data_IF_339519264512
#
_entry.id   IF_339519264512
#
_cell.length_a   1.000
_cell.length_b   1.000
_cell.length_c   1.000
_cell.angle_alpha   90.00
_cell.angle_beta   90.00
_cell.angle_gamma   90.00
#
_symmetry.space_group_name_H-M   'P 1'
#
loop_
_entity.id
_entity.type
_entity.pdbx_description
1 polymer ?
#
# COMPACT_ATOMS: atom_id res chain seq x y z
N UNK A 1 -31.18 -0.12 1.93
CA UNK A 1 -31.31 -1.61 1.21
C UNK A 1 -30.98 -2.40 1.85
N UNK A 2 -31.56 -4.11 2.31
CA UNK A 2 -31.24 -4.98 3.28
C UNK A 2 -29.78 -5.59 2.71
N UNK A 3 -28.89 -4.90 3.86
CA UNK A 3 -27.18 -5.14 3.85
C UNK A 3 -27.12 -6.52 4.34
N UNK A 4 -28.29 -7.35 5.01
CA UNK A 4 -28.57 -8.83 5.65
C UNK A 4 -28.49 -10.03 4.27
N UNK A 5 -28.75 -9.62 3.28
CA UNK A 5 -28.72 -10.41 2.32
C UNK A 5 -27.49 -10.61 1.51
N UNK A 6 -26.45 -11.92 2.01
CA UNK A 6 -24.88 -11.73 2.38
C UNK A 6 -24.87 -11.44 0.48
N UNK A 7 -25.51 -11.93 -0.71
CA UNK A 7 -24.98 -11.70 -1.86
C UNK A 7 -25.30 -10.47 -2.67
N UNK A 8 -25.93 -10.21 -2.01
CA UNK A 8 -25.38 -8.20 -2.54
C UNK A 8 -24.96 -7.58 -1.91
N UNK A 9 -24.47 -7.25 -0.46
CA UNK A 9 -23.24 -6.84 0.56
C UNK A 9 -21.92 -7.44 -0.70
N UNK A 10 -21.78 -8.80 -1.13
CA UNK A 10 -20.54 -9.99 -1.42
C UNK A 10 -20.41 -9.19 -2.63
N UNK A 11 -21.56 -8.86 -3.61
CA UNK A 11 -21.50 -8.25 -4.58
C UNK A 11 -21.20 -6.68 -4.78
N UNK A 12 -21.40 -5.95 -4.11
CA UNK A 12 -21.23 -4.57 -3.99
C UNK A 12 -19.11 -4.59 -3.92
N UNK A 13 -18.67 -5.31 -2.61
CA UNK A 13 -17.31 -5.51 -2.49
C UNK A 13 -16.64 -5.96 -3.34
N UNK A 14 -17.09 -6.85 -4.31
CA UNK A 14 -16.63 -7.79 -5.49
C UNK A 14 -16.49 -6.46 -6.51
N UNK A 15 -17.16 -6.24 -6.77
CA UNK A 15 -17.54 -4.66 -7.84
C UNK A 15 -16.27 -3.61 -7.31
N UNK A 16 -16.92 -3.03 -6.56
CA UNK A 16 -15.90 -2.30 -5.75
C UNK A 16 -14.40 -2.52 -5.70
N UNK A 17 -13.66 -3.42 -5.63
CA UNK A 17 -12.48 -4.38 -5.60
C UNK A 17 -12.26 -4.66 -7.30
N UNK A 18 -12.93 -5.20 -8.05
CA UNK A 18 -13.37 -5.15 -9.47
C UNK A 18 -12.60 -3.44 -10.14
N UNK A 19 -13.34 -2.90 -10.14
CA UNK A 19 -12.91 -1.25 -10.34
C UNK A 19 -12.07 -1.15 -9.45
N UNK A 20 -11.59 -0.71 -8.74
CA UNK A 20 -10.62 -0.80 -7.95
C UNK A 20 -9.25 -0.70 -8.99
N UNK A 21 -9.29 -2.20 -9.28
CA UNK A 21 -8.18 -3.00 -10.12
C UNK A 21 -8.07 -2.67 -11.61
N UNK A 22 -9.19 -2.50 -11.68
CA UNK A 22 -9.46 -1.46 -13.10
C UNK A 22 -9.20 -0.38 -13.24
N UNK A 23 -9.22 0.65 -12.35
CA UNK A 23 -8.47 2.00 -12.64
C UNK A 23 -7.04 1.83 -12.27
N UNK A 24 -6.51 0.60 -11.67
CA UNK A 24 -4.93 0.79 -11.03
C UNK A 24 -4.15 0.45 -12.58
N UNK A 25 -5.10 -0.94 -13.24
CA UNK A 25 -4.26 -1.12 -14.72
C UNK A 25 -4.58 -0.20 -15.52
N UNK A 26 -5.25 0.57 -15.65
CA UNK A 26 -5.76 1.52 -16.83
C UNK A 26 -4.24 2.93 -16.41
N UNK A 27 -4.10 2.92 -15.31
CA UNK A 27 -3.24 3.73 -15.00
C UNK A 27 -1.75 3.53 -15.29
N UNK A 28 -1.57 2.25 -15.07
CA UNK A 28 -0.34 1.47 -15.13
C UNK A 28 -0.06 1.07 -16.85
N UNK A 29 -1.22 1.36 -17.57
CA UNK A 29 -1.15 1.36 -19.33
C UNK A 29 -1.27 2.55 -19.99
N UNK A 30 -1.90 3.76 -19.48
CA UNK A 30 -1.40 4.83 -19.26
C UNK A 30 0.35 5.19 -19.41
N UNK A 31 0.86 4.78 -18.64
CA UNK A 31 2.27 5.17 -18.22
C UNK A 31 2.83 4.14 -19.27
N UNK A 32 2.72 2.66 -19.63
CA UNK A 32 3.01 2.15 -20.86
C UNK A 32 3.31 3.07 -22.06
N UNK A 33 1.94 3.14 -22.35
CA UNK A 33 1.62 4.21 -23.50
C UNK A 33 2.22 5.52 -23.78
N UNK A 34 2.71 6.19 -22.81
CA UNK A 34 3.42 7.14 -22.75
C UNK A 34 4.62 7.16 -22.87
N UNK A 35 5.32 6.20 -22.07
CA UNK A 35 7.06 5.78 -22.71
C UNK A 35 7.15 4.89 -24.21
N UNK A 36 5.75 4.40 -24.88
CA UNK A 36 5.85 4.20 -25.72
C UNK A 36 5.63 5.01 -27.10
N UNK A 37 5.30 6.74 -26.53
CA UNK A 37 5.63 8.00 -27.25
C UNK A 37 3.72 8.21 -27.88
N UNK A 38 2.50 7.12 -27.42
CA UNK A 38 1.50 6.96 -27.60
C UNK A 38 0.75 7.98 -26.89
N UNK A 39 1.26 9.65 -26.76
CA UNK A 39 0.06 10.08 -25.69
C UNK A 39 -1.52 10.55 -25.78
N UNK A 40 -2.47 10.31 -26.72
CA UNK A 40 -3.36 10.20 -26.95
C UNK A 40 -4.20 8.95 -26.03
N UNK A 41 -3.09 7.60 -26.33
CA UNK A 41 -3.77 6.46 -26.24
C UNK A 41 -3.49 6.62 -24.66
N UNK A 42 -2.29 7.04 -24.17
CA UNK A 42 -2.37 7.67 -22.51
C UNK A 42 -3.01 8.17 -22.12
N UNK A 43 -3.16 9.15 -22.89
CA UNK A 43 -5.09 10.22 -21.83
C UNK A 43 -6.28 9.59 -21.80
N UNK A 44 -6.38 8.68 -23.18
CA UNK A 44 -7.97 7.88 -23.00
C UNK A 44 -7.38 6.65 -21.76
N UNK A 45 -6.73 6.23 -21.45
CA UNK A 45 -6.35 5.42 -19.88
C UNK A 45 -6.65 5.77 -18.74
N UNK A 46 -5.75 7.12 -19.26
CA UNK A 46 -5.99 7.82 -17.63
C UNK A 46 -7.60 8.54 -17.58
N UNK A 47 -8.50 9.05 -18.17
CA UNK A 47 -9.67 9.25 -18.68
C UNK A 47 -10.36 8.11 -18.26
N UNK A 48 -10.35 6.70 -18.38
CA UNK A 48 -11.22 5.75 -18.43
C UNK A 48 -10.98 5.27 -16.97
N UNK A 49 -9.52 5.38 -16.13
CA UNK A 49 -8.90 5.38 -15.11
C UNK A 49 -9.97 6.23 -14.19
N UNK A 50 -10.02 7.47 -14.56
CA UNK A 50 -10.57 8.46 -13.27
C UNK A 50 -12.52 7.93 -13.53
N UNK A 51 -12.86 7.42 -14.43
CA UNK A 51 -14.39 7.24 -14.63
C UNK A 51 -14.58 5.70 -13.62
N UNK A 52 -13.49 4.72 -13.76
CA UNK A 52 -13.76 3.00 -12.68
C UNK A 52 -13.81 3.94 -11.03
N UNK A 53 -12.78 5.25 -11.23
CA UNK A 53 -12.90 5.44 -9.84
C UNK A 53 -14.12 5.99 -9.50
N UNK A 54 -15.12 6.77 -9.72
CA UNK A 54 -16.96 7.05 -9.43
C UNK A 54 -17.22 5.41 -9.69
N UNK A 55 -17.05 4.55 -10.91
CA UNK A 55 -17.41 3.36 -10.82
C UNK A 55 -17.78 2.90 -8.93
N UNK A 56 -16.04 3.04 -8.78
CA UNK A 56 -15.79 2.18 -7.53
C UNK A 56 -16.60 3.38 -6.40
N UNK A 57 -16.62 4.60 -6.23
CA UNK A 57 -16.79 5.15 -5.36
C UNK A 57 -18.85 5.28 -5.14
N UNK A 58 -18.86 4.88 -6.42
CA UNK A 58 -21.16 4.43 -6.95
C UNK A 58 -20.96 3.30 -5.81
N UNK A 59 -19.91 2.49 -5.82
CA UNK A 59 -20.39 0.97 -5.22
C UNK A 59 -20.30 0.92 -3.67
N UNK A 60 -18.49 1.65 -3.17
CA UNK A 60 -18.48 2.36 -2.00
C UNK A 60 -19.39 3.38 -1.06
N UNK A 61 -20.19 3.90 -1.79
CA UNK A 61 -21.14 4.58 -0.72
C UNK A 61 -22.82 4.20 -0.59
N UNK A 62 -22.70 2.64 -1.51
CA UNK A 62 -23.80 1.49 -0.91
C UNK A 62 -23.28 1.14 -0.12
N UNK A 63 -21.98 0.66 0.27
CA UNK A 63 -21.23 -0.18 0.79
C UNK A 63 -21.43 0.55 2.36
N UNK A 64 -21.37 1.99 2.58
CA UNK A 64 -21.08 3.13 3.29
C UNK A 64 -21.88 4.03 3.40
N UNK A 65 -22.88 4.03 3.47
CA UNK A 65 -23.84 4.94 3.21
C UNK A 65 -24.18 5.83 4.39
N UNK A 66 -23.03 5.39 5.65
CA UNK A 66 -22.98 6.32 6.66
C UNK A 66 -22.01 7.49 6.59
N UNK A 67 -21.00 6.88 5.38
CA UNK A 67 -19.88 7.59 4.88
C UNK A 67 -20.50 9.18 4.00
N UNK A 68 -21.32 8.85 3.42
CA UNK A 68 -21.95 9.74 2.46
C UNK A 68 -22.31 10.98 3.07
N UNK A 69 -21.89 12.32 3.22
CA UNK A 69 -22.40 13.82 3.44
C UNK A 69 -22.68 14.26 2.44
N UNK A 70 -23.74 14.22 2.28
CA UNK A 70 -24.98 14.95 1.15
C UNK A 70 -24.71 16.22 1.14
N UNK A 71 -24.85 16.74 3.03
CA UNK A 71 -24.89 18.49 2.88
C UNK A 71 -23.98 18.73 4.12
N UNK A 72 -22.62 18.40 4.11
CA UNK A 72 -21.80 18.71 4.96
C UNK A 72 -21.64 19.43 5.78
N UNK A 73 -22.02 20.82 5.28
CA UNK A 73 -22.52 22.48 6.23
C UNK A 73 -23.01 22.73 7.06
N UNK A 74 -24.29 21.06 7.14
CA UNK A 74 -25.02 21.10 8.04
C UNK A 74 -24.98 19.76 8.79
N UNK A 75 -23.98 19.24 9.02
CA UNK A 75 -23.52 18.12 10.21
C UNK A 75 -23.51 19.13 11.16
N UNK A 76 -23.64 18.36 12.04
CA UNK A 76 -22.66 18.86 13.83
C UNK A 76 -21.74 18.28 13.97
N UNK A 77 -20.68 19.03 14.71
CA UNK A 77 -19.52 18.74 15.03
C UNK A 77 -19.45 16.89 15.50
N UNK A 78 -19.90 17.08 15.96
CA UNK A 78 -20.03 15.46 16.29
C UNK A 78 -20.68 14.61 15.56
N UNK A 79 -21.08 14.94 14.81
CA UNK A 79 -21.55 13.83 13.46
C UNK A 79 -20.39 13.80 12.38
N UNK A 80 -19.69 15.18 12.20
CA UNK A 80 -18.59 15.01 11.27
C UNK A 80 -17.30 14.30 11.89
N UNK A 81 -17.70 14.60 13.39
CA UNK A 81 -16.35 13.82 13.92
C UNK A 81 -16.77 11.80 13.99
N UNK A 82 -17.54 11.32 13.89
CA UNK A 82 -18.10 10.46 14.02
C UNK A 82 -17.81 9.83 12.10
N UNK A 83 -18.11 10.26 11.42
CA UNK A 83 -18.15 9.75 10.02
C UNK A 83 -16.40 9.50 9.91
N UNK A 84 -15.35 10.58 10.67
CA UNK A 84 -14.38 10.87 10.55
C UNK A 84 -13.76 9.40 11.08
N UNK A 85 -14.17 9.31 12.23
CA UNK A 85 -13.37 8.36 13.49
C UNK A 85 -14.07 7.00 12.74
N UNK A 86 -15.15 7.26 11.63
CA UNK A 86 -15.66 5.11 11.24
C UNK A 86 -14.43 5.23 9.42
N UNK A 87 -13.89 6.87 8.76
CA UNK A 87 -12.95 6.60 7.96
C UNK A 87 -11.77 5.81 8.65
N UNK A 88 -11.27 6.69 9.54
CA UNK A 88 -9.53 6.03 10.27
C UNK A 88 -10.37 4.54 10.75
N UNK A 89 -11.13 4.03 11.14
CA UNK A 89 -11.69 2.61 11.45
C UNK A 89 -12.04 1.38 10.36
N UNK A 90 -12.29 1.81 9.12
CA UNK A 90 -12.07 1.01 7.90
C UNK A 90 -10.36 1.08 7.37
N UNK A 91 -9.55 2.37 7.74
CA UNK A 91 -8.26 2.17 7.24
C UNK A 91 -7.90 1.40 8.21
N UNK A 92 -7.67 1.63 9.37
CA UNK A 92 -6.94 1.18 10.39
C UNK A 92 -7.14 -1.13 10.37
N UNK A 93 -8.53 -0.85 9.97
CA UNK A 93 -9.44 -2.33 9.76
C UNK A 93 -7.66 -2.75 8.35
N UNK A 94 -8.09 -2.32 7.33
CA UNK A 94 -7.48 -2.61 5.84
C UNK A 94 -6.12 -3.13 6.49
N UNK A 95 -5.37 -1.56 6.94
CA UNK A 95 -4.72 -1.81 6.83
C UNK A 95 -3.50 -2.88 8.06
N UNK A 96 -4.39 -3.48 8.98
CA UNK A 96 -3.82 -4.82 9.57
C UNK A 96 -4.22 -5.50 9.79
N UNK A 97 -5.24 -5.64 8.35
CA UNK A 97 -5.11 -7.19 7.89
C UNK A 97 -4.29 -7.25 6.70
N UNK A 98 -3.42 -6.41 6.11
CA UNK A 98 -2.52 -6.30 4.98
C UNK A 98 -1.23 -6.63 6.13
N UNK A 99 -0.87 -6.05 7.39
CA UNK A 99 0.53 -6.64 7.76
C UNK A 99 0.21 -7.39 8.99
N UNK A 100 -0.94 -8.44 9.42
CA UNK A 100 -1.10 -9.32 10.33
C UNK A 100 -1.24 -10.39 9.39
N UNK A 101 -2.13 -10.53 8.70
CA UNK A 101 -2.44 -11.57 7.94
C UNK A 101 -1.87 -11.45 6.14
N UNK A 102 -2.37 -10.98 5.04
CA UNK A 102 -2.63 -11.03 3.80
C UNK A 102 -0.66 -11.02 3.60
N UNK A 103 -0.14 -9.95 3.62
CA UNK A 103 0.72 -9.83 3.30
C UNK A 103 1.89 -10.89 3.75
N UNK A 104 2.07 -11.79 4.66
CA UNK A 104 2.85 -12.39 5.56
C UNK A 104 2.54 -14.02 4.92
N UNK A 105 0.91 -14.35 4.51
CA UNK A 105 0.41 -15.46 4.40
C UNK A 105 1.03 -15.38 2.75
N UNK A 106 0.72 -14.20 1.89
CA UNK A 106 1.44 -14.17 0.21
C UNK A 106 2.78 -14.58 0.37
N UNK A 107 3.62 -14.17 1.33
CA UNK A 107 5.13 -14.08 1.32
C UNK A 107 5.41 -15.52 1.62
N UNK A 108 4.91 -15.99 2.54
CA UNK A 108 4.67 -17.52 2.68
C UNK A 108 4.77 -18.58 1.77
N UNK A 109 3.40 -17.68 0.80
CA UNK A 109 2.87 -19.12 -0.57
C UNK A 109 3.96 -18.62 -1.46
N UNK A 110 4.32 -17.36 -1.88
CA UNK A 110 5.35 -17.02 -2.80
C UNK A 110 6.72 -17.95 -2.81
N UNK A 111 7.13 -18.47 -1.34
CA UNK A 111 8.29 -19.05 -0.72
C UNK A 111 7.93 -20.46 -1.08
N UNK A 112 6.60 -21.01 -0.53
CA UNK A 112 6.77 -22.10 -1.01
C UNK A 112 6.51 -22.34 -2.27
N UNK A 113 5.82 -21.87 -3.22
CA UNK A 113 5.37 -21.89 -4.72
C UNK A 113 6.99 -22.24 -5.52
N UNK A 114 8.11 -21.39 -4.56
CA UNK A 114 9.44 -21.39 -5.28
C UNK A 114 10.29 -22.99 -4.91
N UNK A 115 9.63 -22.52 -3.34
CA UNK A 115 10.48 -24.25 -2.81
C UNK A 115 9.84 -25.92 -3.30
N UNK A 116 8.93 -25.28 -3.90
CA UNK A 116 7.42 -26.69 -3.89
C UNK A 116 7.40 -27.37 -6.03
N UNK A 117 7.63 -26.25 -6.53
CA UNK A 117 8.32 -26.49 -7.81
C UNK A 117 9.35 -26.69 -8.51
N UNK A 118 10.56 -26.63 -7.48
CA UNK A 118 11.94 -26.79 -7.41
C UNK A 118 12.33 -28.09 -8.18
N UNK A 119 11.75 -29.27 -6.71
CA UNK A 119 12.59 -30.61 -7.20
C UNK A 119 12.53 -31.39 -8.52
N UNK A 120 11.29 -31.13 -9.18
CA UNK A 120 10.81 -31.27 -10.32
C UNK A 120 11.09 -30.92 -11.84
N UNK A 121 10.89 -29.61 -11.25
CA UNK A 121 11.80 -28.95 -12.52
C UNK A 121 12.58 -28.17 -12.73
N UNK A 122 14.00 -28.21 -11.19
CA UNK A 122 15.37 -28.48 -11.47
C UNK A 122 15.91 -29.55 -11.63
N UNK A 123 15.40 -30.45 -11.80
CA UNK A 123 16.02 -31.62 -13.00
C UNK A 123 16.45 -31.00 -14.48
N UNK A 124 15.58 -30.00 -14.97
CA UNK A 124 15.48 -29.36 -16.06
C UNK A 124 16.20 -28.46 -16.30
N UNK A 125 17.49 -27.98 -16.04
CA UNK A 125 18.32 -26.46 -16.36
C UNK A 125 17.68 -25.78 -16.60
N UNK A 126 16.10 -25.27 -17.57
CA UNK A 126 15.81 -24.08 -18.29
C UNK A 126 16.24 -23.06 -18.75
N UNK A 127 16.30 -21.97 -19.16
CA UNK A 127 16.03 -20.68 -18.73
C UNK A 127 14.31 -20.27 -18.27
N UNK A 128 13.45 -20.96 -18.51
CA UNK A 128 12.10 -20.19 -18.01
C UNK A 128 12.22 -20.85 -16.76
N UNK A 129 12.28 -21.95 -16.27
CA UNK A 129 12.35 -22.10 -15.05
C UNK A 129 12.99 -21.32 -13.44
N UNK A 130 14.19 -20.32 -14.08
CA UNK A 130 15.20 -19.70 -13.70
C UNK A 130 14.28 -17.83 -13.46
N UNK A 131 13.81 -17.62 -14.66
CA UNK A 131 12.59 -16.94 -14.80
C UNK A 131 11.51 -16.84 -13.88
N UNK A 132 10.53 -17.79 -13.67
CA UNK A 132 9.78 -18.46 -12.90
C UNK A 132 9.92 -17.77 -11.62
N UNK A 133 11.23 -18.84 -11.01
CA UNK A 133 12.28 -18.72 -9.90
C UNK A 133 12.18 -17.24 -9.61
N UNK A 134 12.65 -16.49 -10.43
CA UNK A 134 13.00 -14.97 -10.35
C UNK A 134 12.37 -14.41 -9.79
N UNK A 135 10.74 -14.38 -10.62
CA UNK A 135 8.95 -13.49 -10.48
C UNK A 135 8.96 -13.75 -9.03
N UNK A 136 8.63 -15.47 -8.83
CA UNK A 136 8.63 -16.12 -7.39
C UNK A 136 9.16 -15.01 -6.35
N UNK A 137 10.42 -14.87 -6.37
CA UNK A 137 11.29 -14.24 -5.56
C UNK A 137 10.86 -12.91 -5.01
N UNK A 138 10.66 -11.52 -6.68
CA UNK A 138 10.33 -10.84 -6.84
C UNK A 138 9.09 -10.69 -5.85
N UNK A 139 7.97 -11.20 -6.29
CA UNK A 139 7.15 -11.11 -5.57
C UNK A 139 7.06 -11.60 -3.88
N UNK A 140 7.34 -12.30 -3.91
CA UNK A 140 7.56 -12.49 -1.97
C UNK A 140 8.65 -11.18 -1.48
N UNK A 141 9.59 -10.77 -2.15
CA UNK A 141 10.35 -9.84 -1.53
C UNK A 141 9.50 -8.82 -1.67
N UNK A 142 8.45 -8.18 -2.50
CA UNK A 142 7.89 -7.28 -2.56
C UNK A 142 6.67 -7.48 -1.48
N UNK A 143 5.67 -8.43 -1.46
CA UNK A 143 5.13 -8.33 -0.34
C UNK A 143 5.74 -8.38 1.27
N UNK A 144 6.56 -8.73 1.09
CA UNK A 144 7.68 -8.47 2.78
C UNK A 144 8.26 -7.24 3.03
N UNK A 145 8.45 -6.34 2.00
CA UNK A 145 8.55 -4.98 1.74
C UNK A 145 7.29 -4.03 2.12
N UNK A 146 5.94 -4.77 2.15
CA UNK A 146 4.76 -3.94 2.14
C UNK A 146 4.19 -4.39 3.98
N UNK A 147 4.71 -5.30 4.59
CA UNK A 147 4.27 -5.23 5.88
C UNK A 147 4.69 -4.30 6.70
N UNK A 148 5.30 -3.88 6.70
CA UNK A 148 5.62 -3.18 7.71
C UNK A 148 5.39 -1.52 6.98
N UNK A 149 4.90 -1.24 5.91
CA UNK A 149 4.44 0.03 5.27
C UNK A 149 3.21 0.16 6.14
N UNK A 150 2.17 -1.18 5.97
CA UNK A 150 0.80 -0.97 6.39
C UNK A 150 0.81 -0.81 8.12
N UNK A 151 1.51 -1.70 8.34
CA UNK A 151 1.99 -1.36 9.94
C UNK A 151 2.47 0.18 10.01
N UNK A 152 3.18 0.95 9.33
CA UNK A 152 3.03 2.27 9.77
C UNK A 152 2.12 3.21 9.61
N UNK A 153 1.37 3.17 7.91
CA UNK A 153 -0.11 3.13 7.68
C UNK A 153 -1.05 3.48 9.63
N UNK A 154 -1.18 1.57 9.15
CA UNK A 154 -2.31 1.71 10.60
C UNK A 154 -1.77 2.45 12.28
N UNK A 155 -0.49 2.70 12.41
CA UNK A 155 -0.45 3.22 13.76
C UNK A 155 0.06 4.74 13.07
N UNK A 156 0.36 5.49 11.90
CA UNK A 156 -0.26 6.37 11.94
C UNK A 156 -1.81 7.26 11.75
N UNK A 157 -2.69 6.22 11.12
CA UNK A 157 -4.33 6.62 11.39
C UNK A 157 -4.72 6.14 12.65
N UNK A 158 -4.03 5.27 13.67
CA UNK A 158 -4.22 4.97 14.92
C UNK A 158 -4.27 6.75 15.86
N UNK A 159 -2.90 7.23 15.72
CA UNK A 159 -2.58 8.19 16.29
C UNK A 159 -3.73 9.67 15.78
N UNK A 160 -3.76 9.04 14.67
CA UNK A 160 -4.79 10.31 13.99
C UNK A 160 -6.32 10.26 14.51
N UNK A 161 -6.66 8.85 15.21
CA UNK A 161 -8.09 9.08 15.97
C UNK A 161 -8.32 9.12 17.09
N UNK A 162 -6.78 8.86 17.83
CA UNK A 162 -6.62 9.48 19.22
C UNK A 162 -6.45 10.76 19.06
N UNK A 163 -5.91 11.38 18.28
CA UNK A 163 -5.96 12.99 17.96
C UNK A 163 -6.87 13.59 17.63
N UNK A 164 -8.16 12.77 17.03
CA UNK A 164 -9.78 12.85 16.26
C UNK A 164 -10.73 13.15 17.68
N UNK A 165 -10.37 12.49 18.49
CA UNK A 165 -11.07 12.10 20.07
C UNK A 165 -10.30 13.06 20.76
N UNK A 166 -9.86 13.82 20.91
CA UNK A 166 -9.35 15.14 21.66
C UNK A 166 -8.10 15.03 22.64
N UNK A 167 -7.62 13.56 21.97
CA UNK A 167 -6.37 13.16 23.63
C UNK A 167 -5.16 14.07 23.02
N UNK A 168 -4.92 14.85 22.04
CA UNK A 168 -3.92 15.60 21.97
C UNK A 168 -3.93 15.71 20.43
N UNK A 169 -2.55 16.25 19.68
CA UNK A 169 -2.26 16.90 18.39
C UNK A 169 -1.96 15.33 17.19
N UNK A 170 -2.50 14.98 16.82
CA UNK A 170 -1.68 13.79 15.86
C UNK A 170 -0.29 14.07 14.89
N UNK A 171 0.85 13.63 15.38
CA UNK A 171 2.70 13.85 15.09
C UNK A 171 3.23 12.66 14.77
N UNK A 172 4.81 13.27 14.37
CA UNK A 172 5.78 12.52 14.56
C UNK A 172 6.78 12.30 15.65
N UNK A 173 7.54 11.72 15.77
CA UNK A 173 8.39 11.58 17.20
C UNK A 173 9.93 12.60 16.93
N UNK A 174 10.14 13.26 17.81
CA UNK A 174 11.06 14.23 17.95
C UNK A 174 12.03 14.27 17.33
N UNK A 175 12.63 12.89 17.68
CA UNK A 175 13.58 12.07 17.18
C UNK A 175 13.65 10.92 16.28
N UNK A 176 14.49 10.78 15.76
CA UNK A 176 13.90 9.70 14.21
C UNK A 176 14.38 8.06 14.69
N UNK A 177 14.23 7.40 14.38
CA UNK A 177 14.31 5.87 14.73
C UNK A 177 16.18 6.12 14.24
N UNK A 178 17.09 5.81 15.29
CA UNK A 178 18.26 5.62 14.29
C UNK A 178 18.24 4.71 13.03
N UNK A 179 19.13 5.27 12.42
CA UNK A 179 19.63 4.89 11.40
C UNK A 179 18.59 4.13 10.30
N UNK A 180 17.52 4.45 10.73
CA UNK A 180 16.25 3.97 9.75
C UNK A 180 15.82 5.04 8.84
N UNK A 181 15.27 4.82 7.43
CA UNK A 181 14.71 5.82 6.27
C UNK A 181 13.50 5.49 5.94
N UNK A 182 12.86 6.40 5.81
CA UNK A 182 11.08 6.45 4.90
C UNK A 182 11.52 7.21 3.77
N UNK A 183 11.06 5.85 2.70
CA UNK A 183 10.44 6.72 1.09
C UNK A 183 9.31 7.21 1.08
N UNK A 184 9.57 9.00 0.95
CA UNK A 184 8.58 9.69 0.68
C UNK A 184 7.14 9.20 -0.46
N UNK A 185 7.82 8.65 -1.21
CA UNK A 185 6.53 8.06 -2.17
C UNK A 185 5.59 7.15 -1.65
N UNK A 186 6.40 6.22 -1.46
CA UNK A 186 5.41 4.85 -1.00
C UNK A 186 6.03 4.39 0.10
N UNK A 187 6.28 5.14 1.66
CA UNK A 187 6.97 4.48 2.45
C UNK A 187 7.31 3.66 3.17
N UNK A 188 8.04 2.98 2.12
CA UNK A 188 9.39 1.78 2.75
C UNK A 188 9.91 2.61 3.28
N UNK A 189 10.21 1.66 4.29
CA UNK A 189 11.25 2.18 5.36
C UNK A 189 12.52 0.70 4.79
N UNK A 190 13.75 1.53 4.87
CA UNK A 190 14.98 1.29 5.07
C UNK A 190 15.29 0.98 6.31
N UNK A 191 16.01 -0.74 6.31
CA UNK A 191 16.49 -0.94 7.62
C UNK A 191 17.87 -1.30 7.70
N UNK A 192 18.65 -0.75 8.15
CA UNK A 192 20.25 -1.02 8.07
C UNK A 192 20.27 -2.77 8.74
N UNK A 193 19.36 -3.00 9.69
CA UNK A 193 19.83 -4.44 9.89
C UNK A 193 19.69 -5.40 8.61
N UNK A 194 18.86 -5.29 7.83
CA UNK A 194 18.09 -5.90 6.49
C UNK A 194 18.61 -5.66 5.35
N UNK A 195 18.78 -4.51 5.47
CA UNK A 195 20.10 -3.84 4.01
C UNK A 195 18.52 -3.59 2.98
N UNK A 196 19.51 -3.63 1.15
CA UNK A 196 18.66 -4.18 0.13
C UNK A 196 19.30 -5.04 -0.66
N UNK A 197 19.45 -6.68 -0.04
CA UNK A 197 20.50 -7.32 -0.56
C UNK A 197 20.06 -7.20 -2.28
N UNK A 198 18.72 -7.24 -2.74
CA UNK A 198 18.42 -7.99 -4.37
C UNK A 198 19.27 -6.39 -4.96
N UNK A 199 19.23 -5.29 -4.26
CA UNK A 199 19.52 -3.92 -5.22
C UNK A 199 21.21 -4.02 -4.85
N UNK A 200 21.61 -4.82 -4.47
CA UNK A 200 23.26 -5.17 -3.92
C UNK A 200 23.13 -4.32 -2.83
N UNK A 201 22.82 -4.02 -1.38
CA UNK A 201 22.88 -3.19 -0.61
C UNK A 201 23.15 -4.36 0.62
N UNK A 202 23.93 -4.49 1.03
CA UNK A 202 23.94 -6.31 2.47
C UNK A 202 23.72 -5.42 3.41
N UNK A 203 22.65 -6.41 4.18
CA UNK A 203 22.59 -5.87 5.66
C UNK A 203 23.82 -5.54 6.47
N UNK A 204 23.64 -4.87 7.61
CA UNK A 204 24.08 -3.66 8.63
C UNK A 204 24.92 -2.52 7.62
N UNK A 205 24.43 -2.33 6.44
CA UNK A 205 24.77 -0.89 5.73
C UNK A 205 24.22 0.13 6.19
N UNK A 206 25.03 0.85 6.83
CA UNK A 206 24.31 2.41 7.10
C UNK A 206 23.38 3.30 5.64
N UNK A 207 22.39 3.65 6.01
CA UNK A 207 21.81 4.56 4.63
C UNK A 207 22.50 5.39 3.84
N UNK A 208 22.93 6.34 5.24
CA UNK A 208 24.14 7.30 4.73
C UNK A 208 25.43 6.95 3.55
N UNK A 209 25.53 5.45 3.53
CA UNK A 209 26.66 4.87 3.06
C UNK A 209 26.07 4.46 1.41
N UNK A 210 24.88 4.32 1.44
CA UNK A 210 24.48 3.84 0.39
C UNK A 210 24.81 4.74 -1.30
N UNK A 211 24.80 4.08 -2.34
CA UNK A 211 25.04 5.25 -3.35
C UNK A 211 24.09 5.91 -3.67
N UNK A 212 24.40 7.28 -4.46
CA UNK A 212 22.78 7.95 -4.60
C UNK A 212 22.53 7.39 -6.06
N UNK A 213 23.04 6.95 -6.56
CA UNK A 213 21.87 6.02 -7.98
C UNK A 213 21.14 5.24 -7.22
N UNK A 214 21.39 4.60 -6.27
CA UNK A 214 20.15 3.30 -5.28
C UNK A 214 19.07 3.91 -5.87
N UNK A 215 18.00 2.93 -5.67
CA UNK A 215 16.66 3.14 -6.77
C UNK A 215 15.88 2.66 -5.15
N UNK A 216 14.36 2.75 -5.00
CA UNK A 216 13.96 2.65 -3.57
C UNK A 216 12.99 1.31 -4.63
N UNK A 217 13.05 0.17 -3.93
CA UNK A 217 12.85 -1.39 -4.67
C UNK A 217 11.19 -1.37 -4.80
N UNK A 218 10.84 -0.48 -3.78
CA UNK A 218 8.82 -0.38 -4.26
C UNK A 218 8.65 0.83 -5.40
N UNK A 219 9.03 1.50 -5.82
CA UNK A 219 8.43 2.51 -6.61
C UNK A 219 9.24 3.34 -7.61
N UNK A 220 10.96 2.86 -7.30
CA UNK A 220 11.83 3.29 -8.05
C UNK A 220 12.27 4.74 -7.95
N UNK A 221 12.21 5.77 -7.16
CA UNK A 221 12.81 6.77 -6.78
C UNK A 221 14.19 6.87 -6.36
N UNK A 222 15.18 7.93 -6.50
CA UNK A 222 16.56 7.87 -6.19
C UNK A 222 16.05 8.06 -4.52
N UNK A 223 17.07 7.41 -3.52
CA UNK A 223 17.62 7.72 -2.53
C UNK A 223 18.03 8.98 -2.20
N UNK A 224 17.86 10.33 -2.93
CA UNK A 224 17.08 11.74 -2.29
C UNK A 224 16.00 11.78 -1.89
N UNK A 225 14.81 10.69 -2.25
CA UNK A 225 13.45 10.93 -2.01
C UNK A 225 13.31 9.85 -0.28
N UNK A 226 14.23 9.91 0.46
CA UNK A 226 14.16 9.26 1.49
C UNK A 226 14.47 10.68 2.84
N UNK A 227 13.99 10.37 4.05
CA UNK A 227 13.96 10.96 4.90
C UNK A 227 14.26 10.60 6.16
N UNK A 228 15.07 10.65 7.19
CA UNK A 228 14.69 9.84 8.57
C UNK A 228 13.74 9.46 8.97
N UNK A 229 13.49 8.28 9.53
CA UNK A 229 11.90 7.38 9.61
C UNK A 229 12.07 8.28 10.97
N UNK A 230 10.61 8.61 11.33
CA UNK A 230 9.83 8.96 12.91
C UNK A 230 8.32 8.06 12.91
N UNK A 231 8.40 7.82 14.04
CA UNK A 231 7.38 6.59 14.26
C UNK A 231 6.10 8.16 14.38
N UNK A 232 4.69 7.71 14.46
CA UNK A 232 4.20 8.31 14.57
C UNK A 232 3.26 8.66 16.34
N UNK A 233 3.58 9.84 16.65
CA UNK A 233 2.78 10.32 17.77
C UNK A 233 1.86 11.02 18.12
N UNK A 234 1.71 11.12 19.45
CA UNK A 234 -0.02 11.32 20.10
C UNK A 234 0.64 12.73 20.40
N UNK A 235 1.37 14.17 20.43
CA UNK A 235 1.65 15.10 20.74
C UNK A 235 0.66 15.76 21.96
N UNK A 236 1.34 15.86 23.01
CA UNK A 236 0.75 16.82 24.07
C UNK A 236 0.05 18.31 23.58
N UNK A 237 -1.28 18.63 23.56
CA UNK A 237 -1.78 19.92 23.39
C UNK A 237 -0.85 20.97 23.79
#
# INVERSE_FOLDING_TARGET
MDLSKPSTHANLEAAFGGESMANRKYLFFADVAKQLGHKDLAKLFQDTAAQETEHAFAHFRLLHPELVASNPDQLSDGEKQAMLSRCLELAIGGETYEYTTMYPEFAAQAKQDRDSGAEAEFADQSSESKEHAGIFRTAAKNFGLLTPIEQHHAETYGVALEALQGQGTAGQADQPIPGKWICKVCSVIYDPAEGDPDSGIAAGTPFETIPDDWQCPICGVRKASFVPYREAELKSA
#
